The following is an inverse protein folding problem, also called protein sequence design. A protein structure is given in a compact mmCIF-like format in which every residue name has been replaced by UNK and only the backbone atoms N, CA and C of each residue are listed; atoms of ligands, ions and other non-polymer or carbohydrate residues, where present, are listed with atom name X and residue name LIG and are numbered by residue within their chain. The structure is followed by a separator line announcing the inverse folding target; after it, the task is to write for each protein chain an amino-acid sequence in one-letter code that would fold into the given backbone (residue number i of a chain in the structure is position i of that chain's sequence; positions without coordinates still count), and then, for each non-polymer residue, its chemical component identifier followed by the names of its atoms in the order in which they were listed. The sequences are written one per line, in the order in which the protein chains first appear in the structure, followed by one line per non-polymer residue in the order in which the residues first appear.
data_IF_257711823267
#
_entry.id   IF_257711823267
#
_cell.length_a   1.000
_cell.length_b   1.000
_cell.length_c   1.000
_cell.angle_alpha   90.00
_cell.angle_beta   90.00
_cell.angle_gamma   90.00
#
_symmetry.space_group_name_H-M   'P 1'
#
loop_
_entity.id
_entity.type
_entity.pdbx_description
1 polymer ?
#
# COMPACT_ATOMS: atom_id res chain seq x y z
N UNK A 1 22.90 -27.12 -0.86
CA UNK A 1 22.54 -26.15 0.32
C UNK A 1 21.10 -26.47 1.49
N UNK A 2 20.91 -27.01 2.24
CA UNK A 2 20.11 -27.74 3.27
C UNK A 2 19.50 -26.46 3.75
N UNK A 3 18.50 -25.53 3.44
CA UNK A 3 18.10 -24.41 3.79
C UNK A 3 16.75 -25.11 5.12
N UNK A 4 16.90 -25.04 6.52
CA UNK A 4 16.39 -25.62 7.27
C UNK A 4 14.37 -25.48 6.86
N UNK A 5 13.71 -26.67 7.43
CA UNK A 5 12.31 -26.73 6.99
C UNK A 5 11.57 -26.23 8.51
N UNK A 6 12.75 -24.90 9.01
CA UNK A 6 11.76 -24.31 10.60
C UNK A 6 10.53 -23.45 9.90
N UNK A 7 9.40 -23.64 10.77
CA UNK A 7 8.07 -22.92 10.87
C UNK A 7 8.33 -21.64 10.79
N UNK A 8 8.63 -20.70 9.84
CA UNK A 8 8.30 -19.25 9.63
C UNK A 8 7.39 -18.93 11.10
N UNK A 9 8.56 -17.66 11.47
CA UNK A 9 7.92 -16.76 13.20
C UNK A 9 7.47 -15.98 12.52
N UNK A 10 6.67 -15.45 13.95
CA UNK A 10 6.01 -13.81 13.46
C UNK A 10 7.00 -12.82 12.45
N UNK A 11 8.17 -12.90 12.85
CA UNK A 11 8.72 -11.81 12.86
C UNK A 11 9.12 -12.09 11.14
N UNK A 12 8.93 -13.25 10.57
CA UNK A 12 8.85 -13.26 9.28
C UNK A 12 7.66 -12.87 8.33
N UNK A 13 6.45 -13.64 9.06
CA UNK A 13 5.25 -12.70 8.63
C UNK A 13 5.19 -11.09 8.18
N UNK A 14 5.51 -10.71 9.34
CA UNK A 14 5.69 -9.63 9.41
C UNK A 14 6.75 -8.49 8.73
N UNK A 15 8.05 -9.48 7.99
CA UNK A 15 8.66 -8.65 7.04
C UNK A 15 7.95 -8.84 5.73
N UNK A 16 7.25 -9.99 5.77
CA UNK A 16 6.55 -10.05 4.10
C UNK A 16 5.47 -8.95 3.80
N UNK A 17 4.77 -8.94 5.12
CA UNK A 17 3.65 -7.84 5.60
C UNK A 17 4.29 -6.26 5.18
N UNK A 18 4.99 -5.96 6.19
CA UNK A 18 6.28 -4.77 5.57
C UNK A 18 6.60 -4.66 4.53
N UNK A 19 6.87 -5.38 3.47
CA UNK A 19 6.91 -5.31 2.31
C UNK A 19 6.09 -4.30 1.28
N UNK A 20 4.75 -5.03 1.75
CA UNK A 20 3.80 -4.89 1.18
C UNK A 20 3.20 -3.74 1.34
N UNK A 21 2.93 -3.01 2.80
CA UNK A 21 2.72 -2.23 3.59
C UNK A 21 3.23 -0.69 3.03
N UNK A 22 4.67 -1.11 2.69
CA UNK A 22 5.87 0.09 2.63
C UNK A 22 5.39 0.21 0.84
N UNK A 23 5.01 -0.64 0.27
CA UNK A 23 4.20 -0.29 -1.08
C UNK A 23 2.99 0.33 -1.24
N UNK A 24 2.13 0.08 -0.10
CA UNK A 24 0.76 0.75 -0.26
C UNK A 24 0.82 1.99 0.79
N UNK A 25 2.09 1.92 1.34
CA UNK A 25 2.48 3.73 2.04
C UNK A 25 3.10 4.41 1.23
N UNK A 26 2.93 4.64 0.15
CA UNK A 26 3.12 5.65 -0.67
C UNK A 26 2.88 6.84 -0.32
N UNK A 27 3.72 8.22 -0.41
CA UNK A 27 3.46 9.80 0.43
C UNK A 27 1.88 10.29 -0.23
N UNK A 28 1.44 9.87 -1.17
CA UNK A 28 0.19 10.22 -0.81
C UNK A 28 -0.77 10.00 -0.07
N UNK A 29 -0.57 8.20 0.24
CA UNK A 29 -1.35 7.69 1.06
C UNK A 29 -0.94 8.34 2.75
N UNK A 30 0.76 8.32 2.94
CA UNK A 30 0.63 9.09 4.54
C UNK A 30 0.54 10.53 4.55
N UNK A 31 -0.05 11.34 3.70
CA UNK A 31 -0.20 12.82 3.66
C UNK A 31 -2.02 12.57 3.51
N UNK A 32 -2.67 11.06 3.67
CA UNK A 32 -3.98 11.27 3.12
C UNK A 32 -4.58 11.89 2.23
N UNK A 33 -3.96 12.54 1.21
CA UNK A 33 -4.06 12.76 0.06
C UNK A 33 -5.14 11.99 -1.20
N UNK A 34 -4.34 11.02 -1.38
CA UNK A 34 -5.06 9.51 -2.01
C UNK A 34 -6.20 9.20 -1.51
N UNK A 35 -6.23 9.00 0.16
CA UNK A 35 -7.53 8.11 1.01
C UNK A 35 -8.52 9.18 0.55
N UNK A 36 -8.21 10.91 1.02
CA UNK A 36 -9.61 11.93 0.38
C UNK A 36 -9.55 11.56 -1.02
N UNK A 37 -8.56 11.32 -1.88
CA UNK A 37 -9.48 11.52 -3.05
C UNK A 37 -9.64 10.49 -4.06
N UNK A 38 -9.66 8.82 -3.33
CA UNK A 38 -10.45 8.04 -4.11
C UNK A 38 -11.61 7.92 -2.52
N UNK A 39 -11.73 7.90 -1.49
CA UNK A 39 -12.42 7.46 -0.60
C UNK A 39 -13.30 8.14 0.11
N UNK A 40 -12.86 9.44 0.74
CA UNK A 40 -13.49 10.22 2.08
C UNK A 40 -14.16 11.19 0.93
N UNK A 41 -13.91 11.53 -0.10
CA UNK A 41 -14.70 12.46 -0.98
C UNK A 41 -15.95 11.69 -1.55
N UNK A 42 -16.22 10.63 -1.26
CA UNK A 42 -17.33 9.58 -1.36
C UNK A 42 -18.47 10.02 -0.12
N UNK A 43 -18.14 10.09 0.81
CA UNK A 43 -19.38 10.39 1.61
C UNK A 43 -19.07 8.98 2.39
N UNK A 44 -20.19 8.86 3.45
CA UNK A 44 -20.06 7.95 4.32
C UNK A 44 -20.20 6.81 3.80
N UNK A 45 -20.29 5.96 2.70
CA UNK A 45 -19.08 5.29 2.40
C UNK A 45 -18.08 4.44 2.29
N UNK A 46 -17.68 5.67 2.39
CA UNK A 46 -16.12 6.12 2.97
C UNK A 46 -15.44 4.70 3.96
N UNK A 47 -16.10 4.87 4.80
CA UNK A 47 -15.89 4.54 6.33
C UNK A 47 -15.66 2.71 6.32
N UNK A 48 -16.24 2.35 4.98
CA UNK A 48 -16.41 0.53 5.07
C UNK A 48 -16.15 0.11 3.78
N UNK A 49 -16.42 1.11 2.64
CA UNK A 49 -15.52 0.79 1.30
C UNK A 49 -14.18 0.85 1.15
N UNK A 50 -13.74 1.56 2.17
CA UNK A 50 -11.97 1.47 2.33
C UNK A 50 -11.77 -0.27 2.20
N UNK A 51 -12.40 -0.54 3.68
CA UNK A 51 -11.97 -2.03 4.43
C UNK A 51 -12.25 -3.03 2.87
N UNK A 52 -13.19 -2.55 2.36
CA UNK A 52 -13.61 -3.71 0.97
C UNK A 52 -12.38 -3.43 0.04
N UNK A 53 -12.35 -2.36 -0.54
CA UNK A 53 -11.19 -1.83 -1.54
C UNK A 53 -9.76 -2.62 -0.96
N UNK A 54 -9.30 -2.72 0.21
CA UNK A 54 -8.12 -2.98 0.55
C UNK A 54 -8.24 -4.83 0.93
N UNK A 55 -9.65 -4.80 1.45
CA UNK A 55 -9.62 -6.57 1.08
C UNK A 55 -9.38 -6.79 0.05
N UNK A 56 -10.12 -6.64 -1.12
CA UNK A 56 -10.22 -6.66 -2.68
C UNK A 56 -8.46 -7.44 -3.12
N UNK A 57 -8.02 -6.34 -2.74
CA UNK A 57 -6.40 -6.43 -3.08
C UNK A 57 -5.82 -7.39 -2.38
N UNK A 58 -5.93 -8.17 -1.10
CA UNK A 58 -5.71 -9.04 -0.46
C UNK A 58 -5.58 -10.56 -0.77
N UNK A 59 -7.24 -10.44 -1.06
CA UNK A 59 -7.91 -11.92 -2.31
C UNK A 59 -7.12 -11.87 -3.52
N UNK A 60 -6.55 -10.39 -4.07
CA UNK A 60 -5.88 -10.62 -5.53
C UNK A 60 -4.16 -11.52 -5.49
N UNK A 61 -4.06 -11.18 -3.94
CA UNK A 61 -2.52 -11.40 -3.51
C UNK A 61 -2.21 -12.84 -3.13
N UNK A 62 -3.23 -13.09 -2.23
CA UNK A 62 -3.35 -14.68 -2.12
C UNK A 62 -3.47 -15.44 -3.26
N UNK A 63 -4.31 -15.34 -4.65
CA UNK A 63 -4.17 -16.08 -5.59
C UNK A 63 -3.13 -16.05 -6.37
N UNK A 64 -2.76 -15.07 -6.36
CA UNK A 64 -1.39 -14.99 -7.15
C UNK A 64 -0.21 -14.98 -6.45
N UNK A 65 -0.12 -15.17 -5.02
CA UNK A 65 1.00 -15.63 -4.32
C UNK A 65 1.10 -17.67 -4.19
N UNK A 66 -0.13 -17.85 -4.14
CA UNK A 66 0.03 -19.16 -3.78
C UNK A 66 -0.08 -20.02 -5.29
N UNK A 67 -0.36 -19.21 -6.36
CA UNK A 67 -0.53 -19.93 -7.89
C UNK A 67 1.12 -19.86 -8.01
N UNK A 68 1.98 -19.01 -7.46
CA UNK A 68 3.65 -18.53 -7.24
C UNK A 68 4.07 -19.38 -6.85
N UNK A 69 3.72 -20.21 -5.70
CA UNK A 69 3.60 -21.20 -4.42
C UNK A 69 3.92 -22.56 -5.22
N UNK A 70 2.80 -23.27 -6.03
CA UNK A 70 2.47 -23.94 -6.56
C UNK A 70 3.35 -24.31 -7.66
N UNK A 71 3.83 -23.41 -8.46
CA UNK A 71 4.34 -23.50 -10.13
C UNK A 71 6.07 -22.84 -9.05
N UNK A 72 6.14 -22.87 -7.98
CA UNK A 72 7.81 -22.57 -8.13
C UNK A 72 7.96 -21.49 -8.69
N UNK A 73 7.24 -20.23 -8.74
CA UNK A 73 7.79 -18.87 -9.90
C UNK A 73 8.32 -18.05 -8.52
N UNK A 74 9.73 -17.98 -8.93
CA UNK A 74 10.30 -16.62 -8.20
C UNK A 74 10.51 -15.39 -9.20
N UNK A 75 9.59 -15.01 -10.11
CA UNK A 75 9.82 -13.91 -10.67
C UNK A 75 8.30 -13.55 -11.01
N UNK A 76 7.74 -12.48 -11.11
CA UNK A 76 6.46 -11.93 -11.38
C UNK A 76 6.21 -12.38 -12.84
N UNK A 77 7.14 -11.97 -14.24
CA UNK A 77 6.88 -12.18 -15.17
C UNK A 77 6.28 -13.23 -15.52
N UNK A 78 7.13 -14.76 -14.72
CA UNK A 78 6.77 -16.10 -14.95
C UNK A 78 5.19 -16.22 -14.33
N UNK A 79 4.80 -15.65 -13.29
CA UNK A 79 3.17 -15.61 -13.01
C UNK A 79 2.41 -14.97 -13.81
N UNK A 80 2.91 -13.85 -14.74
CA UNK A 80 1.75 -13.36 -15.79
C UNK A 80 1.65 -14.67 -16.58
N UNK A 81 3.20 -15.34 -17.24
CA UNK A 81 3.38 -16.29 -18.34
C UNK A 81 2.09 -17.03 -17.69
N UNK A 82 2.18 -17.54 -16.73
CA UNK A 82 0.99 -19.04 -16.35
C UNK A 82 -0.19 -18.45 -16.26
N UNK A 83 -0.84 -17.11 -15.97
CA UNK A 83 -1.88 -16.56 -15.57
C UNK A 83 -2.78 -16.28 -17.13
N UNK A 84 -1.87 -15.25 -17.97
CA UNK A 84 -2.05 -15.25 -18.97
C UNK A 84 -2.06 -15.67 -20.11
N UNK A 85 -1.65 -17.33 -19.99
CA UNK A 85 -1.25 -18.01 -20.88
C UNK A 85 -0.50 -17.78 -22.89
N UNK A 86 -1.64 -18.04 -23.65
CA UNK A 86 -1.01 -17.48 -24.87
C UNK A 86 -0.85 -16.04 -25.47
N UNK A 87 -2.11 -15.29 -24.35
CA UNK A 87 -1.80 -13.47 -24.66
C UNK A 87 -0.65 -13.10 -23.48
N UNK A 88 -0.04 -14.05 -22.92
CA UNK A 88 1.73 -13.17 -22.56
C UNK A 88 2.50 -12.21 -23.51
N UNK A 89 2.28 -12.91 -25.10
CA UNK A 89 3.52 -12.24 -25.46
C UNK A 89 2.83 -10.61 -26.10
N UNK A 90 1.35 -9.86 -25.56
CA UNK A 90 0.93 -8.94 -25.20
C UNK A 90 1.25 -8.56 -24.21
N UNK A 91 0.38 -9.21 -23.13
CA UNK A 91 0.02 -9.01 -21.77
C UNK A 91 1.01 -8.67 -20.85
N UNK A 92 2.43 -9.38 -21.21
CA UNK A 92 3.88 -9.48 -20.09
C UNK A 92 4.28 -8.16 -21.21
N UNK A 93 4.90 -7.37 -21.86
CA UNK A 93 5.03 -6.27 -22.13
C UNK A 93 4.59 -5.48 -21.75
N UNK A 94 3.47 -5.42 -22.13
CA UNK A 94 2.14 -4.07 -21.33
C UNK A 94 2.51 -3.80 -20.03
N UNK A 95 2.29 -4.95 -18.97
CA UNK A 95 2.50 -4.95 -17.93
C UNK A 95 3.80 -4.40 -17.42
N UNK A 96 5.11 -5.22 -17.74
CA UNK A 96 6.15 -4.42 -17.74
C UNK A 96 6.60 -2.81 -17.69
N UNK A 97 5.75 -2.59 -19.24
CA UNK A 97 5.94 -0.96 -19.44
C UNK A 97 4.61 -0.39 -18.06
N UNK A 98 3.47 -1.00 -17.67
CA UNK A 98 2.72 -0.42 -16.86
C UNK A 98 3.62 -0.16 -15.52
N UNK A 99 4.44 -1.45 -15.30
CA UNK A 99 5.28 -1.08 -13.39
C UNK A 99 6.00 -0.37 -13.80
N UNK A 100 7.06 -0.69 -14.93
CA UNK A 100 7.82 0.90 -15.36
C UNK A 100 7.20 2.27 -15.36
N UNK A 101 6.47 2.31 -15.80
CA UNK A 101 5.40 3.46 -15.98
C UNK A 101 5.21 4.16 -14.16
N UNK A 102 4.88 2.86 -13.82
CA UNK A 102 4.05 2.85 -11.98
C UNK A 102 5.38 3.26 -11.33
N UNK A 103 6.62 3.09 -11.31
CA UNK A 103 8.21 3.17 -11.19
C UNK A 103 8.46 4.34 -10.81
N UNK A 104 8.74 5.03 -12.00
CA UNK A 104 8.70 6.37 -12.33
C UNK A 104 8.01 7.33 -11.97
N UNK A 105 6.59 7.47 -12.12
CA UNK A 105 5.61 8.28 -11.66
C UNK A 105 5.67 8.11 -9.98
N UNK A 106 5.72 6.81 -9.51
CA UNK A 106 6.18 7.40 -7.93
C UNK A 106 7.26 7.80 -7.71
N UNK A 107 8.57 7.32 -7.99
CA UNK A 107 10.12 8.13 -8.02
C UNK A 107 9.61 9.46 -7.67
N UNK A 108 9.20 9.91 -9.12
CA UNK A 108 8.88 11.72 -9.06
C UNK A 108 7.75 11.99 -7.80
N UNK A 109 6.64 11.47 -8.33
CA UNK A 109 5.51 11.86 -5.64
C UNK A 109 6.69 12.05 -5.13
N UNK A 110 7.47 10.99 -5.24
CA UNK A 110 8.23 10.55 -3.59
C UNK A 110 9.70 12.29 -3.71
N UNK A 111 10.16 12.12 -5.03
CA UNK A 111 10.96 13.22 -4.80
C UNK A 111 10.42 14.86 -4.70
N UNK A 112 9.01 14.66 -5.36
CA UNK A 112 8.16 16.36 -5.09
C UNK A 112 7.39 16.65 -3.61
N UNK A 113 6.98 15.31 -3.24
CA UNK A 113 6.68 15.39 -1.48
C UNK A 113 7.76 15.59 -0.56
N UNK A 114 9.02 15.25 -1.43
CA UNK A 114 9.92 15.12 -0.02
C UNK A 114 10.31 16.72 0.09
N UNK A 115 10.45 16.98 -1.53
CA UNK A 115 10.94 18.71 -1.68
C UNK A 115 10.56 19.19 -0.63
N UNK A 116 8.71 18.93 -1.15
CA UNK A 116 7.86 20.00 -0.38
C UNK A 116 7.71 19.88 1.29
N UNK A 117 7.87 18.68 2.12
CA UNK A 117 8.44 18.60 2.84
C UNK A 117 9.05 19.83 3.52
N UNK A 118 10.62 19.42 2.84
CA UNK A 118 12.09 20.33 3.38
C UNK A 118 11.58 21.76 3.17
N UNK A 119 10.52 22.50 2.37
CA UNK A 119 10.45 23.92 2.49
C UNK A 119 9.59 24.29 3.66
N UNK A 120 9.21 23.44 4.51
CA UNK A 120 8.56 23.60 5.45
C UNK A 120 9.53 23.84 6.44
N UNK A 121 10.66 23.50 6.25
CA UNK A 121 11.64 23.68 7.52
C UNK A 121 12.48 24.41 6.90
N UNK A 122 12.34 25.64 6.05
CA UNK A 122 13.51 26.51 5.36
C UNK A 122 14.12 25.80 4.70
N UNK A 123 14.16 24.53 3.81
CA UNK A 123 15.13 24.05 3.08
C UNK A 123 14.59 24.62 1.71
N UNK A 124 15.51 25.08 0.64
CA UNK A 124 15.15 25.03 -0.65
C UNK A 124 14.55 23.70 -1.55
N UNK A 125 13.45 23.62 -2.26
CA UNK A 125 12.55 22.70 -3.10
C UNK A 125 14.20 21.64 -3.28
N UNK A 126 14.59 22.33 -4.30
CA UNK A 126 15.58 21.26 -5.62
C UNK A 126 17.41 21.05 -4.52
N UNK A 127 17.25 21.65 -3.27
CA UNK A 127 18.38 21.03 -1.82
C UNK A 127 17.49 19.70 -1.30
N UNK A 128 16.33 20.09 -1.20
CA UNK A 128 15.77 18.78 -0.27
C UNK A 128 15.69 17.44 -1.28
N UNK A 129 15.46 17.88 -2.51
CA UNK A 129 15.29 16.79 -3.52
C UNK A 129 17.12 16.16 -4.07
N UNK A 130 17.97 16.88 -3.64
CA UNK A 130 19.45 16.55 -3.83
C UNK A 130 19.89 15.51 -2.58
N UNK A 131 19.18 15.93 -1.87
CA UNK A 131 19.06 15.23 -0.13
C UNK A 131 19.43 13.92 -0.16
N UNK A 132 17.41 13.58 -0.45
CA UNK A 132 16.83 12.31 -0.59
C UNK A 132 17.55 11.49 -2.43
N UNK A 133 17.73 11.96 -3.42
CA UNK A 133 18.84 10.84 -4.04
C UNK A 133 19.92 10.76 -3.29
N UNK A 134 21.16 11.35 -2.69
CA UNK A 134 22.22 11.32 -2.06
C UNK A 134 21.75 10.37 -1.20
N UNK A 135 21.15 10.12 -0.58
CA UNK A 135 20.42 9.04 0.41
C UNK A 135 20.15 7.96 -0.25
N UNK A 136 19.43 7.85 -1.29
CA UNK A 136 18.80 6.64 -2.64
C UNK A 136 20.18 6.19 -2.72
N UNK A 137 21.16 6.95 -3.31
CA UNK A 137 22.26 6.54 -3.94
C UNK A 137 23.39 6.02 -3.04
N UNK A 138 23.35 5.92 -1.73
CA UNK A 138 24.26 5.74 -0.97
C UNK A 138 23.48 4.24 -0.68
N UNK A 139 21.91 4.36 -0.27
CA UNK A 139 21.57 2.93 0.16
C UNK A 139 21.51 1.77 -1.09
N UNK A 140 21.51 2.26 -2.34
CA UNK A 140 22.13 1.19 -3.47
C UNK A 140 23.62 0.92 -3.18
N UNK A 141 24.89 1.76 -2.94
CA UNK A 141 25.84 1.36 -2.87
C UNK A 141 25.69 -0.07 -1.33
N UNK A 142 25.37 0.31 -0.22
CA UNK A 142 25.37 -0.84 0.68
C UNK A 142 24.79 -2.35 0.67
N UNK A 143 24.19 -2.40 -0.62
CA UNK A 143 23.36 -3.65 -0.90
C UNK A 143 21.52 -3.41 0.22
N UNK A 144 21.30 -4.80 -0.71
CA UNK A 144 19.45 -4.70 -0.55
C UNK A 144 19.13 -5.40 1.08
N UNK A 145 20.37 -5.77 1.57
CA UNK A 145 20.30 -6.23 3.24
C UNK A 145 20.08 -5.27 4.20
N UNK A 146 20.97 -4.54 3.79
CA UNK A 146 20.88 -3.09 4.97
C UNK A 146 19.52 -2.55 4.85
N UNK A 147 18.98 -2.43 3.19
CA UNK A 147 17.34 -1.81 3.23
C UNK A 147 16.42 -2.87 3.66
N UNK A 148 16.45 -3.94 3.56
CA UNK A 148 15.60 -4.77 4.01
C UNK A 148 15.07 -4.62 5.68
N UNK A 149 16.64 -4.38 6.40
CA UNK A 149 16.52 -3.67 7.88
C UNK A 149 15.87 -2.99 8.48
N UNK A 150 16.01 -1.56 7.59
CA UNK A 150 15.68 -0.43 7.54
C UNK A 150 14.26 -0.27 7.59
N UNK A 151 14.40 -1.28 6.55
CA UNK A 151 12.52 -0.85 5.97
C UNK A 151 11.77 -1.39 7.16
N UNK A 152 11.96 -2.45 7.49
CA UNK A 152 11.13 -2.91 8.64
C UNK A 152 10.75 -2.24 10.13
N UNK A 153 12.02 -1.90 10.26
CA UNK A 153 12.01 -0.61 11.44
C UNK A 153 11.42 0.72 10.92
N UNK A 154 11.45 1.14 9.47
CA UNK A 154 10.69 2.45 8.86
C UNK A 154 8.83 2.19 9.04
N UNK A 155 8.88 0.71 8.61
CA UNK A 155 7.18 0.10 8.17
C UNK A 155 6.71 0.67 10.14
N UNK A 156 7.48 0.02 10.96
CA UNK A 156 6.83 0.35 12.55
C UNK A 156 6.50 1.28 13.07
N UNK A 157 7.41 2.21 12.56
CA UNK A 157 7.30 3.44 12.94
C UNK A 157 6.32 4.19 12.64
N UNK A 158 5.90 3.96 11.19
CA UNK A 158 5.42 4.66 10.30
C UNK A 158 3.82 4.34 10.65
N UNK A 159 3.78 2.93 11.08
CA UNK A 159 2.18 2.60 11.11
C UNK A 159 2.09 3.20 12.50
N UNK A 160 2.83 3.23 13.57
CA UNK A 160 2.71 3.77 15.02
C UNK A 160 2.28 5.16 15.16
N UNK A 161 3.38 6.48 14.22
CA UNK A 161 2.44 7.68 13.80
C UNK A 161 1.27 7.62 12.86
N UNK A 162 1.17 6.97 12.22
CA UNK A 162 -0.06 7.12 11.27
C UNK A 162 -1.13 6.82 12.18
N UNK A 163 -1.42 5.43 13.03
CA UNK A 163 -2.50 5.05 14.13
C UNK A 163 -2.55 5.96 15.16
N UNK A 164 -1.69 6.87 15.60
CA UNK A 164 -1.49 7.94 16.95
C UNK A 164 -2.52 9.24 16.14
N UNK A 165 -1.73 9.28 14.94
CA UNK A 165 -2.74 10.78 14.34
C UNK A 165 -3.73 10.60 13.94
N UNK A 166 -4.25 9.44 13.08
CA UNK A 166 -5.46 9.14 13.34
C UNK A 166 -6.41 8.57 14.20
N UNK A 167 -6.14 8.28 15.38
CA UNK A 167 -7.15 8.21 16.36
C UNK A 167 -7.14 9.84 16.96
N UNK A 168 -6.27 10.18 17.02
CA UNK A 168 -6.28 11.71 18.00
C UNK A 168 -7.33 12.73 16.40
N UNK A 169 -6.84 12.62 15.24
CA UNK A 169 -8.16 12.87 14.17
C UNK A 169 -9.60 12.29 14.80
N UNK A 170 -9.96 11.38 14.97
CA UNK A 170 -10.98 10.52 14.83
C UNK A 170 -11.63 11.05 16.07
N UNK A 171 -10.80 11.48 17.45
CA UNK A 171 -11.59 11.54 19.16
C UNK A 171 -11.71 13.38 18.79
N UNK A 172 -10.95 14.15 18.11
CA UNK A 172 -11.50 15.99 17.94
C UNK A 172 -12.38 15.86 16.76
N UNK A 173 -12.56 15.00 15.48
CA UNK A 173 -13.71 15.13 15.14
C UNK A 173 -14.70 14.48 14.58
N UNK A 174 -15.20 13.32 16.23
CA UNK A 174 -15.86 12.53 16.23
C UNK A 174 -17.63 13.20 16.36
N UNK A 175 -17.97 13.91 16.33
CA UNK A 175 -19.21 14.62 16.43
C UNK A 175 -19.31 14.68 14.89
N UNK A 176 -18.59 15.06 13.78
CA UNK A 176 -18.87 15.46 12.53
C UNK A 176 -18.93 14.30 12.25
N UNK A 177 -17.83 13.70 12.35
CA UNK A 177 -18.56 11.68 11.89
C UNK A 177 -19.39 10.87 12.38
N UNK A 178 -19.58 11.35 13.40
CA UNK A 178 -21.13 10.98 13.80
C UNK A 178 -22.53 11.34 12.84
N UNK A 179 -22.24 13.05 12.67
CA UNK A 179 -23.32 13.20 11.44
C UNK A 179 -22.89 12.50 10.36
N UNK A 180 -21.98 12.88 10.18
CA UNK A 180 -21.89 12.13 8.43
C UNK A 180 -22.57 10.75 8.56
N UNK A 181 -22.27 9.99 9.50
CA UNK A 181 -22.61 8.60 9.66
C UNK A 181 -24.52 8.64 9.99
N UNK A 182 -25.13 9.27 10.40
CA UNK A 182 -26.02 9.82 11.28
C UNK A 182 -27.03 10.11 9.67
N UNK A 183 -26.70 11.00 9.06
CA UNK A 183 -27.45 11.74 7.87
C UNK A 183 -26.97 11.24 6.54
N UNK A 184 -26.03 10.33 6.76
CA UNK A 184 -25.67 9.40 5.80
C UNK A 184 -24.96 10.30 4.72
N UNK A 185 -24.33 11.62 5.28
CA UNK A 185 -23.74 12.68 4.47
C UNK A 185 -23.12 11.79 2.92
N UNK A 186 -23.11 12.61 1.65
CA UNK A 186 -23.13 12.52 0.42
C UNK A 186 -22.68 13.62 -0.22
N UNK A 187 -21.38 13.85 -0.95
CA UNK A 187 -21.08 15.56 -1.70
C UNK A 187 -22.29 15.64 -2.61
N UNK A 188 -22.39 16.47 -3.20
CA UNK A 188 -23.01 16.78 -4.32
C UNK A 188 -22.93 15.98 -5.56
N UNK A 189 -23.68 15.23 -5.84
CA UNK A 189 -23.64 14.44 -7.32
C UNK A 189 -23.05 13.27 -6.94
N UNK A 190 -23.14 12.97 -5.93
CA UNK A 190 -22.38 11.41 -4.92
C UNK A 190 -23.22 10.63 -5.61
N UNK A 191 -22.60 9.31 -5.77
CA UNK A 191 -23.42 8.34 -5.68
C UNK A 191 -22.83 6.83 -5.20
N UNK A 192 -23.68 6.04 -4.53
CA UNK A 192 -23.09 4.89 -4.13
C UNK A 192 -22.43 4.30 -5.51
N UNK A 193 -23.12 3.76 -6.11
CA UNK A 193 -22.07 3.13 -7.70
C UNK A 193 -20.74 4.02 -7.78
N UNK A 194 -20.74 5.03 -7.82
CA UNK A 194 -19.19 5.92 -8.05
C UNK A 194 -18.00 5.74 -6.96
N UNK A 195 -19.09 5.79 -5.67
CA UNK A 195 -18.53 5.48 -4.42
C UNK A 195 -17.78 3.78 -4.64
N UNK A 196 -18.48 2.88 -5.49
CA UNK A 196 -18.55 1.51 -5.13
C UNK A 196 -17.00 1.55 -6.50
N UNK A 197 -17.49 2.09 -7.54
CA UNK A 197 -16.20 1.80 -8.88
C UNK A 197 -14.74 2.05 -8.00
N UNK A 198 -14.84 3.65 -7.30
CA UNK A 198 -13.90 3.70 -6.80
C UNK A 198 -12.95 3.03 -5.54
N UNK A 199 -13.83 2.02 -5.01
CA UNK A 199 -13.10 1.15 -4.24
C UNK A 199 -12.69 -0.04 -5.13
N UNK A 200 -13.64 -0.21 -6.22
CA UNK A 200 -12.88 -1.74 -6.91
C UNK A 200 -11.47 -1.05 -7.51
N UNK A 201 -11.76 0.28 -8.49
CA UNK A 201 -10.62 0.65 -8.77
C UNK A 201 -9.01 0.57 -7.98
N UNK A 202 -8.83 0.98 -6.61
CA UNK A 202 -8.50 0.96 -5.58
C UNK A 202 -7.85 -0.29 -5.71
N UNK A 203 -8.65 -1.53 -5.16
CA UNK A 203 -8.61 -2.81 -4.81
C UNK A 203 -7.61 -3.16 -6.37
N UNK A 204 -8.15 -3.12 -7.17
CA UNK A 204 -7.26 -3.77 -8.69
C UNK A 204 -6.12 -3.03 -9.13
N UNK A 205 -5.98 -1.97 -8.73
CA UNK A 205 -4.64 -1.25 -9.10
C UNK A 205 -3.83 -1.76 -7.86
N UNK A 206 -3.77 -1.96 -6.94
CA UNK A 206 -3.02 -2.55 -5.52
C UNK A 206 -2.68 -3.98 -6.05
N UNK A 207 -3.87 -4.68 -6.66
CA UNK A 207 -3.07 -6.53 -6.77
C UNK A 207 -1.74 -6.22 -7.69
N UNK A 208 -1.70 -5.07 -8.61
CA UNK A 208 -0.18 -5.22 -9.25
C UNK A 208 1.20 -5.17 -8.51
N UNK A 209 1.01 -4.42 -7.06
CA UNK A 209 1.98 -4.49 -6.25
C UNK A 209 2.16 -6.27 -5.77
N UNK A 210 1.70 -7.00 -6.28
CA UNK A 210 1.62 -8.59 -6.03
C UNK A 210 3.63 -8.65 -6.61
N UNK A 211 3.74 -8.18 -7.71
CA UNK A 211 5.33 -8.00 -8.11
C UNK A 211 6.29 -7.71 -7.16
N UNK A 212 6.07 -6.50 -5.72
CA UNK A 212 7.12 -6.69 -4.99
C UNK A 212 7.11 -8.18 -3.94
N UNK A 213 6.05 -8.48 -3.92
CA UNK A 213 5.71 -9.83 -3.03
C UNK A 213 6.16 -11.08 -3.57
N UNK A 214 6.36 -11.53 -4.69
CA UNK A 214 6.45 -12.71 -5.66
C UNK A 214 7.82 -12.96 -4.90
N UNK A 215 9.09 -11.91 -5.43
CA UNK A 215 10.37 -12.06 -4.61
C UNK A 215 10.67 -12.61 -3.10
N UNK A 216 10.00 -12.22 -2.52
CA UNK A 216 9.94 -12.77 -0.71
C UNK A 216 9.28 -13.79 -0.77
N UNK A 217 8.83 -14.49 -1.21
CA UNK A 217 7.95 -15.91 -1.13
C UNK A 217 8.95 -17.24 -1.06
N UNK A 218 10.78 -16.68 -1.33
CA UNK A 218 11.27 -17.38 -1.74
C UNK A 218 11.50 -18.52 0.22
N UNK A 219 11.28 -18.09 1.04
CA UNK A 219 10.78 -19.26 2.44
C UNK A 219 9.49 -19.47 2.96
N UNK A 220 8.70 -18.70 1.90
CA UNK A 220 7.44 -19.60 2.04
C UNK A 220 6.96 -20.78 1.71
N UNK A 221 6.36 -22.07 2.24
CA UNK A 221 6.28 -23.51 1.55
C UNK A 221 4.92 -23.66 2.04
N UNK A 222 4.16 -23.14 2.98
CA UNK A 222 2.81 -23.71 3.20
C UNK A 222 1.85 -22.34 2.98
N UNK A 223 0.63 -23.03 2.56
CA UNK A 223 -0.80 -22.23 2.06
C UNK A 223 -0.78 -21.19 3.19
N UNK A 224 -0.84 -21.76 4.44
CA UNK A 224 -1.03 -21.16 5.89
C UNK A 224 0.08 -20.14 6.12
N UNK A 225 1.05 -20.26 5.59
CA UNK A 225 2.09 -19.26 5.57
C UNK A 225 1.99 -18.05 5.11
N UNK A 226 1.17 -18.22 3.51
CA UNK A 226 0.73 -17.08 2.71
C UNK A 226 -0.53 -16.73 3.60
N UNK A 227 -1.59 -17.37 4.24
CA UNK A 227 -2.55 -16.90 4.52
C UNK A 227 -2.37 -16.00 5.80
N UNK A 228 -1.50 -16.29 7.14
CA UNK A 228 -0.82 -15.83 8.21
C UNK A 228 0.34 -14.35 7.90
N UNK A 229 0.96 -14.21 6.52
CA UNK A 229 1.70 -13.29 6.38
C UNK A 229 0.74 -11.72 5.86
N UNK A 230 -0.47 -12.68 4.44
CA UNK A 230 -1.61 -11.79 3.89
C UNK A 230 -2.11 -11.34 5.42
N UNK A 231 -2.78 -11.66 6.49
CA UNK A 231 -3.70 -11.84 7.46
C UNK A 231 -2.61 -10.57 8.19
N UNK A 232 -1.67 -10.47 8.64
CA UNK A 232 -0.68 -9.64 9.04
C UNK A 232 -0.53 -8.38 8.37
N UNK A 233 -0.35 -8.30 6.57
CA UNK A 233 -0.47 -7.42 6.33
C UNK A 233 -1.64 -6.83 5.67
N UNK A 234 -2.84 -7.20 6.11
CA UNK A 234 -4.23 -6.79 5.62
C UNK A 234 -4.83 -6.11 6.95
N UNK A 235 -3.69 -6.14 7.97
CA UNK A 235 -4.28 -5.92 9.59
C UNK A 235 -3.43 -4.28 9.68
N UNK A 236 -2.07 -4.20 9.07
CA UNK A 236 -1.43 -3.19 8.63
C UNK A 236 -1.95 -2.17 7.86
N UNK A 237 -2.78 -2.65 6.88
CA UNK A 237 -3.46 -1.62 5.97
C UNK A 237 -4.32 -1.30 5.93
N UNK A 238 -5.16 -2.01 6.97
CA UNK A 238 -6.61 -1.67 7.53
C UNK A 238 -6.15 -0.91 8.23
N UNK A 239 -5.24 -0.71 9.23
CA UNK A 239 -4.68 0.32 9.86
C UNK A 239 -4.47 1.77 9.43
N UNK A 240 -3.71 1.97 8.05
CA UNK A 240 -3.30 2.65 7.76
C UNK A 240 -4.27 3.42 6.47
N UNK A 241 -4.84 2.70 5.99
CA UNK A 241 -5.99 3.11 5.17
C UNK A 241 -7.03 3.51 5.82
N UNK A 242 -7.51 2.20 6.03
CA UNK A 242 -9.00 2.08 6.66
C UNK A 242 -9.30 2.90 7.77
N UNK A 243 -8.51 3.26 8.75
CA UNK A 243 -8.52 4.26 9.63
C UNK A 243 -8.31 5.59 9.23
N UNK A 244 -7.31 5.79 8.42
CA UNK A 244 -7.13 7.61 7.87
C UNK A 244 -8.47 7.59 7.21
N UNK A 245 -9.16 7.05 6.27
CA UNK A 245 -10.54 7.33 5.69
C UNK A 245 -11.46 7.76 6.76
N UNK A 246 -11.61 7.08 8.03
CA UNK A 246 -12.69 7.20 8.99
C UNK A 246 -11.96 8.74 9.55
N UNK A 247 -11.07 8.61 10.00
CA UNK A 247 -10.12 10.28 10.21
C UNK A 247 -10.60 11.03 9.73
N UNK A 248 -10.11 10.92 8.06
CA UNK A 248 -11.02 11.85 7.46
C UNK A 248 -12.18 12.37 6.95
N UNK A 249 -12.88 11.67 7.38
CA UNK A 249 -14.24 11.49 7.27
C UNK A 249 -14.75 12.58 8.54
N UNK A 250 -14.13 12.87 9.38
CA UNK A 250 -14.32 13.34 11.21
C UNK A 250 -14.36 14.50 10.70
N UNK A 251 -13.50 15.24 9.51
CA UNK A 251 -13.38 16.31 9.17
C UNK A 251 -13.93 16.77 7.62
N UNK A 252 -14.47 15.99 7.14
CA UNK A 252 -15.47 16.47 6.46
C UNK A 252 -17.13 17.27 6.31
N UNK A 253 -17.66 17.91 4.79
CA UNK A 253 -16.53 18.23 4.00
C UNK A 253 -16.02 19.20 4.30
N UNK A 254 -14.61 19.54 3.65
CA UNK A 254 -13.35 20.54 4.08
C UNK A 254 -13.95 21.20 4.17
N UNK A 255 -13.89 22.25 5.50
CA UNK A 255 -13.81 23.64 5.57
C UNK A 255 -13.14 24.20 4.79
#
# INVERSE_FOLDING_TARGET
MNKSTGSLTLRDYFNIASTQFASILGPGVASGATVLAIFASRGWHASWLTFFGVGLSFVGYYFAMEYARLHQLRNYADVYKGLYGKLYRVATPFMDFAVAYAVFVGMAIVTAQFGSLMMEWGIPFFVGVAILWGFSLLGAIFGTDLFRKIQGVLSLILLTLTLVINVACIINGINIFKEIMSTRWMPEGGTFANAVYWAFQYGFVQIQMVTVLIPNLDIVRKKSDIKKALGVGYLMNMTLVGLQSIALLAFMPAV
#
